data_IF_404218569923
#
_entry.id   IF_404218569923
#
_cell.length_a   1.000
_cell.length_b   1.000
_cell.length_c   1.000
_cell.angle_alpha   90.00
_cell.angle_beta   90.00
_cell.angle_gamma   90.00
#
_symmetry.space_group_name_H-M   'P 1'
#
loop_
_entity.id
_entity.type
_entity.pdbx_description
1 polymer ?
#
# COMPACT_ATOMS: atom_id res chain seq x y z
N UNK A 1 -78.44 16.46 7.53
CA UNK A 1 -77.62 15.90 8.46
C UNK A 1 -77.17 14.81 7.69
N UNK A 2 -75.59 14.82 7.04
CA UNK A 2 -74.68 14.31 6.57
C UNK A 2 -73.82 15.14 5.91
N UNK A 3 -72.33 15.31 6.28
CA UNK A 3 -71.53 16.23 5.98
C UNK A 3 -69.90 15.41 6.05
N UNK A 4 -69.72 14.51 5.19
CA UNK A 4 -68.16 14.66 5.05
C UNK A 4 -66.80 15.09 4.80
N UNK A 5 -66.34 15.57 6.19
CA UNK A 5 -65.24 16.21 6.41
C UNK A 5 -63.89 15.01 5.43
N UNK A 6 -63.72 15.51 4.43
CA UNK A 6 -61.89 14.91 4.25
C UNK A 6 -61.46 15.43 4.89
N UNK A 7 -60.42 14.71 5.31
CA UNK A 7 -59.07 14.81 6.51
C UNK A 7 -58.43 14.45 5.10
N UNK A 8 -57.77 15.27 4.24
CA UNK A 8 -56.55 15.17 3.70
C UNK A 8 -55.01 15.61 4.36
N UNK A 9 -54.35 14.12 4.59
CA UNK A 9 -52.83 14.58 5.50
C UNK A 9 -52.26 15.09 4.52
N UNK A 10 -51.39 15.99 4.92
CA UNK A 10 -50.34 16.65 4.06
C UNK A 10 -48.98 15.47 4.74
N UNK A 11 -48.85 14.44 4.65
CA UNK A 11 -47.23 14.08 4.54
C UNK A 11 -46.65 15.08 3.45
N UNK A 12 -45.78 15.62 4.31
CA UNK A 12 -44.45 17.06 3.47
C UNK A 12 -43.27 15.99 3.84
N UNK A 13 -43.45 15.52 2.08
CA UNK A 13 -41.84 15.05 1.96
C UNK A 13 -40.96 15.65 1.54
N UNK A 14 -40.31 15.34 3.33
CA UNK A 14 -38.48 16.14 3.31
C UNK A 14 -37.97 15.78 2.27
N UNK A 15 -37.52 16.28 0.94
CA UNK A 15 -36.49 16.19 0.43
C UNK A 15 -35.45 16.53 0.77
N UNK A 16 -34.68 16.24 1.64
CA UNK A 16 -33.32 16.38 1.89
C UNK A 16 -32.22 16.04 1.14
N UNK A 17 -32.37 17.34 0.45
CA UNK A 17 -31.39 17.88 -0.90
C UNK A 17 -29.85 17.61 -0.52
N UNK A 18 -29.49 16.25 -0.30
CA UNK A 18 -27.78 16.04 -0.06
C UNK A 18 -27.12 17.18 -0.57
N UNK A 19 -26.48 18.52 -0.41
CA UNK A 19 -25.82 19.46 -0.72
C UNK A 19 -24.13 18.73 -0.56
N UNK A 20 -23.79 17.79 -1.78
CA UNK A 20 -22.22 17.48 -1.72
C UNK A 20 -21.62 18.50 -1.69
N UNK A 21 -21.15 18.91 -0.80
CA UNK A 21 -20.46 19.60 0.59
C UNK A 21 -18.98 19.73 -0.18
N UNK A 22 -18.68 19.60 -1.57
CA UNK A 22 -17.08 19.54 -1.60
C UNK A 22 -16.33 20.62 -1.09
N UNK A 23 -15.34 20.53 -0.34
CA UNK A 23 -14.86 21.43 0.16
C UNK A 23 -13.67 21.85 -0.60
N UNK A 24 -13.50 23.30 -1.06
CA UNK A 24 -12.96 23.89 -2.14
C UNK A 24 -11.39 23.58 -1.36
N UNK A 25 -10.66 23.06 -2.04
CA UNK A 25 -9.21 22.69 -1.70
C UNK A 25 -8.29 24.12 -2.15
N UNK A 26 -7.87 24.69 -1.45
CA UNK A 26 -6.56 25.76 -1.81
C UNK A 26 -5.14 25.21 -2.05
N UNK A 27 -4.70 24.94 -3.42
CA UNK A 27 -3.61 24.55 -3.70
C UNK A 27 -2.38 25.13 -3.35
N UNK A 28 -2.99 26.21 -3.31
CA UNK A 28 -1.70 27.63 -2.36
C UNK A 28 -1.26 27.34 -1.04
N UNK A 29 -1.75 26.27 -0.07
CA UNK A 29 -2.45 26.71 0.82
C UNK A 29 -1.53 24.97 1.52
N UNK A 30 -0.34 25.20 2.06
CA UNK A 30 0.39 23.35 2.32
C UNK A 30 -0.76 22.87 3.39
N UNK A 31 -1.00 23.72 4.89
CA UNK A 31 -1.82 23.23 5.64
C UNK A 31 -2.92 22.46 4.90
N UNK A 32 -3.79 23.18 4.04
CA UNK A 32 -4.84 22.39 3.59
C UNK A 32 -4.84 21.17 3.46
N UNK A 33 -3.67 20.93 2.07
CA UNK A 33 -2.85 19.95 1.21
C UNK A 33 -2.70 18.78 1.89
N UNK A 34 -1.40 19.29 3.04
CA UNK A 34 -1.54 18.30 3.81
C UNK A 34 -2.58 17.25 4.86
N UNK A 35 -3.91 18.03 5.12
CA UNK A 35 -4.98 18.06 5.90
C UNK A 35 -5.56 16.88 5.18
N UNK A 36 -5.69 17.19 3.93
CA UNK A 36 -6.31 16.67 2.72
C UNK A 36 -5.92 15.14 2.60
N UNK A 37 -4.81 15.26 2.40
CA UNK A 37 -3.83 13.98 2.25
C UNK A 37 -3.83 13.07 3.55
N UNK A 38 -3.78 13.51 4.32
CA UNK A 38 -3.75 13.31 5.57
C UNK A 38 -5.08 12.11 5.93
N UNK A 39 -5.84 12.99 5.50
CA UNK A 39 -7.65 12.18 5.66
C UNK A 39 -8.12 11.19 4.55
N UNK A 40 -7.42 11.44 3.56
CA UNK A 40 -7.74 10.78 2.39
C UNK A 40 -6.89 9.37 2.57
N UNK A 41 -5.58 9.55 3.60
CA UNK A 41 -4.78 8.45 3.49
C UNK A 41 -5.24 7.77 4.64
N UNK A 42 -6.32 8.23 5.74
CA UNK A 42 -6.73 7.45 6.81
C UNK A 42 -8.11 6.97 6.16
N UNK A 43 -8.93 7.26 5.47
CA UNK A 43 -9.73 6.71 4.50
C UNK A 43 -9.39 5.61 3.90
N UNK A 44 -8.42 5.81 3.48
CA UNK A 44 -7.91 4.35 2.63
C UNK A 44 -7.36 3.37 3.35
N UNK A 45 -7.03 3.67 4.42
CA UNK A 45 -6.73 2.50 5.60
C UNK A 45 -7.98 1.66 5.84
N UNK A 46 -9.23 2.42 5.78
CA UNK A 46 -10.63 1.78 6.01
C UNK A 46 -10.58 0.30 5.32
N UNK A 47 -9.93 0.38 4.15
CA UNK A 47 -10.13 -0.92 3.11
C UNK A 47 -9.01 -1.21 3.41
N UNK A 48 -8.10 -1.34 4.61
CA UNK A 48 -7.15 -1.90 5.17
C UNK A 48 -7.75 -3.18 6.06
N UNK A 49 -7.75 -4.55 5.54
CA UNK A 49 -7.81 -6.29 6.71
C UNK A 49 -6.76 -6.71 6.82
N UNK A 50 -6.16 -6.62 5.88
CA UNK A 50 -4.80 -7.48 5.77
C UNK A 50 -3.92 -7.92 6.96
N UNK A 51 -3.82 -9.44 6.70
CA UNK A 51 -3.08 -9.57 7.88
C UNK A 51 -1.57 -9.75 7.24
N UNK A 52 -1.02 -9.85 5.86
CA UNK A 52 -0.04 -10.52 5.28
C UNK A 52 0.75 -8.91 4.74
N UNK A 53 -0.01 -7.85 5.08
CA UNK A 53 0.51 -6.59 4.38
C UNK A 53 -0.03 -6.34 3.15
N UNK A 54 -0.91 -7.20 2.76
CA UNK A 54 -1.83 -6.43 1.58
C UNK A 54 -3.30 -6.46 2.13
N UNK A 55 -3.72 -5.68 1.05
CA UNK A 55 -5.12 -5.02 0.75
C UNK A 55 -5.72 -6.22 0.51
N UNK A 56 -7.25 -6.63 0.59
CA UNK A 56 -8.18 -7.35 0.06
C UNK A 56 -8.14 -7.69 -1.02
N UNK A 57 -7.42 -8.53 -1.75
CA UNK A 57 -7.08 -8.91 -2.93
C UNK A 57 -8.73 -9.41 -3.90
N UNK A 58 -9.96 -9.12 -3.55
CA UNK A 58 -10.67 -9.26 -3.77
C UNK A 58 -10.93 -7.61 -4.82
N UNK A 59 -10.47 -6.62 -4.16
CA UNK A 59 -10.15 -5.33 -4.72
C UNK A 59 -9.43 -4.98 -4.95
N UNK A 60 -8.15 -4.98 -4.53
CA UNK A 60 -6.92 -4.46 -4.53
C UNK A 60 -6.27 -5.24 -4.90
N UNK A 61 -5.41 -6.14 -5.93
CA UNK A 61 -4.28 -7.16 -6.48
C UNK A 61 -3.33 -6.66 -5.69
N UNK A 62 -2.65 -7.79 -5.51
CA UNK A 62 -1.14 -7.59 -4.25
C UNK A 62 0.04 -6.71 -4.53
N UNK A 63 0.03 -6.10 -6.13
CA UNK A 63 1.13 -5.54 -6.16
C UNK A 63 0.63 -3.81 -5.81
N UNK A 64 -0.84 -3.64 -6.04
CA UNK A 64 -1.56 -2.35 -5.98
C UNK A 64 -1.52 -1.92 -4.31
N UNK A 65 -0.87 -3.45 -3.62
CA UNK A 65 -0.93 -2.90 -2.31
C UNK A 65 0.20 -2.19 -1.97
N UNK A 66 1.29 -2.86 -2.89
CA UNK A 66 2.86 -2.05 -2.93
C UNK A 66 2.59 -0.59 -2.93
N UNK A 67 2.34 -0.46 -4.42
CA UNK A 67 1.72 0.95 -4.29
C UNK A 67 1.02 1.72 -3.63
N UNK A 68 0.21 1.61 -2.79
CA UNK A 68 -0.30 2.05 -2.04
C UNK A 68 0.52 2.52 -0.59
N UNK A 69 1.22 1.64 -0.26
CA UNK A 69 2.16 1.56 0.65
C UNK A 69 3.46 2.76 0.28
N UNK A 70 3.37 2.65 -0.54
CA UNK A 70 4.46 4.01 -1.56
C UNK A 70 4.05 4.96 -1.24
N UNK A 71 2.70 5.30 -1.81
CA UNK A 71 1.80 6.71 -1.04
C UNK A 71 1.88 6.94 0.31
N UNK A 72 1.64 6.37 0.84
CA UNK A 72 2.19 6.78 2.47
C UNK A 72 3.31 7.11 2.77
N UNK A 73 4.38 6.98 2.12
CA UNK A 73 5.79 7.04 2.31
C UNK A 73 6.42 8.30 1.57
N UNK A 74 5.79 8.76 0.47
CA UNK A 74 5.97 10.07 -0.39
C UNK A 74 4.92 11.07 0.11
N UNK A 75 3.71 10.79 1.08
CA UNK A 75 2.96 11.58 2.28
C UNK A 75 4.18 11.83 3.13
N UNK A 76 4.91 11.03 3.98
CA UNK A 76 5.89 11.21 4.25
C UNK A 76 7.11 12.15 4.38
N UNK A 77 7.81 11.86 3.53
CA UNK A 77 8.52 12.13 2.21
C UNK A 77 8.13 13.64 2.32
N UNK A 78 7.45 14.01 1.64
CA UNK A 78 6.70 15.25 1.29
C UNK A 78 6.08 16.64 2.58
N UNK A 79 5.66 15.62 3.58
CA UNK A 79 5.59 16.37 4.54
C UNK A 79 5.67 16.50 6.34
N UNK A 80 6.50 15.20 6.29
CA UNK A 80 7.64 15.36 7.31
C UNK A 80 6.92 15.32 8.60
N UNK A 81 5.78 14.26 8.05
CA UNK A 81 4.66 13.54 8.74
C UNK A 81 4.50 12.13 9.21
N UNK A 82 5.27 11.63 10.36
CA UNK A 82 5.84 10.13 9.84
C UNK A 82 4.77 9.26 11.05
N UNK A 83 3.90 9.40 11.32
CA UNK A 83 2.63 8.62 11.71
C UNK A 83 2.38 7.62 11.06
N UNK A 84 2.78 7.72 9.94
CA UNK A 84 1.65 6.19 9.03
C UNK A 84 3.03 4.88 8.67
N UNK A 85 4.29 5.24 9.38
CA UNK A 85 6.15 4.68 8.71
C UNK A 85 5.88 3.68 9.73
N UNK A 86 5.37 3.52 10.93
CA UNK A 86 5.44 2.36 11.67
C UNK A 86 3.94 1.12 10.61
N UNK A 87 2.94 1.09 10.64
CA UNK A 87 2.31 0.83 10.01
C UNK A 87 2.84 -0.01 8.55
N UNK A 88 3.35 1.25 7.49
CA UNK A 88 3.58 0.46 6.57
C UNK A 88 5.13 -0.11 6.22
N UNK A 89 6.00 -0.11 7.24
CA UNK A 89 7.15 -0.81 7.55
C UNK A 89 6.96 -2.18 8.20
N UNK A 90 5.70 -2.41 9.07
CA UNK A 90 5.54 -3.91 9.07
C UNK A 90 4.47 -4.37 8.07
N UNK A 91 3.48 -3.80 7.23
CA UNK A 91 2.98 -4.63 6.40
C UNK A 91 4.07 -4.74 5.45
N UNK A 92 5.33 -4.00 4.97
CA UNK A 92 6.56 -4.63 3.77
C UNK A 92 7.14 -5.45 4.55
N UNK A 93 7.28 -5.79 5.52
CA UNK A 93 7.97 -6.95 6.04
C UNK A 93 6.73 -8.25 6.20
N UNK A 94 5.77 -8.06 6.69
CA UNK A 94 5.27 -9.12 6.27
C UNK A 94 4.45 -9.60 4.67
N UNK A 95 4.29 -8.58 3.67
CA UNK A 95 4.47 -8.56 2.50
C UNK A 95 5.55 -9.16 1.94
N UNK A 96 6.41 -9.58 2.21
CA UNK A 96 7.99 -9.72 2.18
C UNK A 96 8.31 -10.67 2.83
N UNK A 97 7.09 -12.07 3.22
CA UNK A 97 7.16 -13.08 4.03
C UNK A 97 8.25 -12.78 5.10
N UNK A 98 8.15 -12.02 5.57
CA UNK A 98 8.79 -11.46 7.21
C UNK A 98 10.45 -12.00 6.94
N UNK A 99 10.77 -13.36 7.79
CA UNK A 99 12.52 -13.44 7.19
C UNK A 99 12.95 -13.68 6.10
N UNK A 100 12.10 -13.70 5.21
CA UNK A 100 12.65 -14.36 3.62
C UNK A 100 13.20 -13.04 2.96
N UNK A 101 12.07 -11.55 3.35
CA UNK A 101 12.78 -10.96 2.87
C UNK A 101 12.69 -10.46 1.48
N UNK A 102 11.83 -11.23 0.33
CA UNK A 102 12.16 -11.75 -1.08
C UNK A 102 10.91 -12.03 -1.27
N UNK A 103 10.12 -11.18 -1.15
CA UNK A 103 8.14 -11.34 -1.76
C UNK A 103 7.91 -13.02 -2.26
N UNK A 104 8.48 -13.63 -2.09
CA UNK A 104 8.90 -14.89 -2.93
C UNK A 104 8.29 -16.12 -2.22
N UNK A 105 8.92 -15.86 -0.93
CA UNK A 105 8.76 -17.02 0.58
C UNK A 105 10.12 -17.89 0.34
N UNK A 106 10.85 -17.19 -0.61
CA UNK A 106 12.36 -18.23 -0.44
C UNK A 106 12.33 -19.41 -1.25
N UNK A 107 12.17 -20.51 -0.45
CA UNK A 107 12.17 -22.10 -1.78
C UNK A 107 10.22 -22.01 -2.24
N UNK A 108 9.54 -21.52 -1.51
CA UNK A 108 8.39 -21.46 -2.22
C UNK A 108 8.20 -20.77 -3.55
N UNK A 109 9.05 -19.46 -4.10
CA UNK A 109 8.89 -18.82 -5.09
C UNK A 109 8.06 -19.16 -6.05
N UNK A 110 8.58 -20.76 -7.15
CA UNK A 110 8.04 -20.92 -8.04
C UNK A 110 6.66 -20.89 -7.48
N UNK A 111 5.91 -21.78 -6.48
CA UNK A 111 4.83 -22.05 -6.10
C UNK A 111 3.91 -20.47 -5.92
N UNK A 112 4.61 -19.37 -5.41
CA UNK A 112 4.20 -18.20 -5.38
C UNK A 112 3.81 -17.36 -6.40
N UNK A 113 5.05 -17.32 -7.71
CA UNK A 113 5.07 -16.34 -8.57
C UNK A 113 3.82 -17.36 -9.66
N UNK A 114 3.91 -18.30 -9.88
CA UNK A 114 2.78 -19.63 -10.39
C UNK A 114 1.54 -19.44 -10.33
N UNK A 115 0.90 -19.70 -8.93
CA UNK A 115 -0.19 -19.82 -8.19
C UNK A 115 -0.76 -18.67 -7.56
N UNK A 116 0.19 -17.61 -6.90
CA UNK A 116 -0.43 -16.21 -5.97
C UNK A 116 -0.03 -14.97 -7.34
N UNK A 117 0.19 -15.50 -8.29
CA UNK A 117 0.36 -14.24 -9.47
C UNK A 117 1.48 -13.18 -9.42
N UNK A 118 2.65 -13.55 -8.51
CA UNK A 118 3.48 -12.24 -8.38
C UNK A 118 4.63 -12.49 -9.51
N UNK A 119 4.18 -11.92 -10.11
CA UNK A 119 5.16 -11.50 -11.62
C UNK A 119 6.42 -10.54 -10.58
N UNK A 120 7.22 -10.30 -12.30
CA UNK A 120 7.95 -10.49 -11.85
C UNK A 120 8.09 -8.56 -11.94
N UNK A 121 7.26 -7.29 -12.79
CA UNK A 121 6.50 -6.53 -12.53
C UNK A 121 5.38 -6.09 -10.96
N UNK A 122 5.03 -7.30 -10.62
CA UNK A 122 4.45 -7.24 -9.35
C UNK A 122 5.01 -6.96 -8.00
N UNK A 123 6.50 -7.78 -8.10
CA UNK A 123 7.34 -7.96 -7.13
C UNK A 123 7.63 -6.39 -7.04
N UNK A 124 8.35 -5.71 -8.44
CA UNK A 124 8.53 -4.58 -8.49
C UNK A 124 8.22 -3.17 -7.97
N UNK A 125 7.34 -3.38 -7.75
CA UNK A 125 6.27 -2.33 -6.78
C UNK A 125 6.44 -2.15 -5.47
N UNK A 126 6.44 -3.23 -4.79
CA UNK A 126 6.69 -3.04 -3.03
C UNK A 126 7.99 -2.86 -2.89
N UNK A 127 8.71 -3.69 -4.23
CA UNK A 127 10.58 -3.19 -3.35
C UNK A 127 10.85 -1.61 -3.60
N UNK A 128 10.26 -0.81 -5.09
CA UNK A 128 10.69 0.30 -4.79
C UNK A 128 10.28 1.14 -3.63
N UNK A 129 9.05 1.09 -3.07
CA UNK A 129 8.79 1.98 -1.67
C UNK A 129 9.82 1.05 -0.89
N UNK A 130 10.27 -0.32 -0.68
CA UNK A 130 11.38 -0.11 0.49
C UNK A 130 12.83 0.32 0.10
N UNK A 131 13.22 0.76 -0.97
CA UNK A 131 14.31 1.38 -1.70
C UNK A 131 14.22 2.17 -0.92
N UNK A 132 13.36 3.38 -1.38
CA UNK A 132 12.91 4.89 -0.85
C UNK A 132 12.84 5.11 0.19
N UNK A 133 12.68 4.26 1.56
CA UNK A 133 12.68 4.26 2.56
C UNK A 133 14.39 3.93 2.88
N UNK A 134 14.84 3.58 2.57
CA UNK A 134 16.50 3.05 3.04
C UNK A 134 17.21 4.03 2.93
N UNK A 135 17.06 5.44 2.32
CA UNK A 135 18.11 6.89 2.43
C UNK A 135 17.87 7.43 3.48
N UNK A 136 16.51 7.13 4.20
CA UNK A 136 16.54 7.40 5.86
C UNK A 136 16.69 6.93 6.70
N UNK A 137 17.19 5.38 6.59
CA UNK A 137 17.85 5.12 7.37
C UNK A 137 18.92 3.99 6.98
N UNK A 138 19.78 4.39 6.29
CA UNK A 138 20.65 3.56 5.34
C UNK A 138 21.81 2.94 6.47
N UNK A 139 21.55 2.76 6.94
CA UNK A 139 22.87 1.54 7.90
C UNK A 139 22.67 0.43 8.15
N UNK A 140 21.03 0.09 7.63
CA UNK A 140 21.00 -1.37 8.68
C UNK A 140 21.32 -2.67 7.73
N UNK A 141 20.29 -2.74 6.56
CA UNK A 141 19.87 -3.79 5.44
C UNK A 141 20.68 -3.91 4.42
N UNK A 142 21.82 -2.98 3.78
CA UNK A 142 22.07 -3.05 2.39
C UNK A 142 23.65 -3.98 2.58
N UNK A 143 24.09 -4.39 3.80
CA UNK A 143 24.71 -5.86 3.77
C UNK A 143 24.29 -7.30 3.80
N UNK A 144 23.24 -7.32 3.36
CA UNK A 144 22.29 -9.01 3.14
C UNK A 144 22.18 -9.23 1.75
N UNK A 145 22.21 -8.19 0.24
CA UNK A 145 21.45 -8.11 -0.72
C UNK A 145 22.71 -8.15 -1.59
N UNK A 146 23.93 -7.72 -1.04
CA UNK A 146 25.69 -7.80 -2.00
C UNK A 146 25.92 -8.93 -1.72
N UNK A 147 25.97 -9.46 -0.41
CA UNK A 147 26.52 -10.86 -0.52
C UNK A 147 25.98 -11.90 -0.97
N UNK A 148 24.29 -12.08 -0.95
CA UNK A 148 24.04 -12.77 -1.81
C UNK A 148 23.96 -12.60 -3.73
N UNK A 149 23.96 -11.21 -4.39
CA UNK A 149 24.25 -11.50 -5.64
C UNK A 149 25.79 -11.80 -5.73
N UNK A 150 26.88 -11.36 -4.91
CA UNK A 150 27.90 -11.84 -4.92
C UNK A 150 28.24 -13.55 -5.17
N UNK A 151 27.49 -14.59 -4.14
CA UNK A 151 27.45 -14.78 -4.04
C UNK A 151 27.28 -16.45 -4.87
N UNK A 152 26.14 -16.23 -5.63
CA UNK A 152 25.18 -16.22 -6.60
C UNK A 152 26.32 -16.28 -8.19
N UNK A 153 26.74 -14.98 -8.24
CA UNK A 153 27.99 -14.92 -9.33
C UNK A 153 29.30 -15.69 -9.31
N UNK A 154 29.80 -15.90 -7.74
CA UNK A 154 31.28 -16.75 -7.77
C UNK A 154 30.71 -18.26 -7.77
N UNK A 155 29.42 -19.32 -7.52
CA UNK A 155 29.01 -20.38 -8.02
C UNK A 155 29.24 -20.33 -9.26
N UNK A 156 28.48 -19.32 -10.25
CA UNK A 156 27.97 -19.36 -11.42
C UNK A 156 29.93 -19.24 -11.75
N UNK A 157 30.59 -18.78 -11.89
CA UNK A 157 32.13 -18.61 -12.12
C UNK A 157 32.99 -19.97 -12.03
N UNK A 158 32.76 -20.21 -10.77
CA UNK A 158 33.61 -21.60 -9.97
C UNK A 158 33.41 -22.73 -11.13
N UNK A 159 31.89 -23.26 -11.64
CA UNK A 159 31.57 -24.18 -12.41
C UNK A 159 31.86 -24.12 -14.27
N UNK A 160 32.40 -22.78 -14.70
CA UNK A 160 32.63 -22.79 -15.45
C UNK A 160 34.21 -22.50 -15.80
N UNK A 161 35.41 -22.28 -15.14
CA UNK A 161 36.29 -22.57 -14.62
C UNK A 161 37.28 -23.86 -14.52
N UNK A 162 36.42 -25.03 -13.98
CA UNK A 162 36.58 -26.29 -14.10
C UNK A 162 35.97 -27.37 -15.29
N UNK A 163 36.29 -26.95 -16.58
CA UNK A 163 35.34 -27.65 -17.42
C UNK A 163 35.78 -27.05 -18.67
N UNK A 164 37.24 -26.67 -18.54
CA UNK A 164 38.41 -26.81 -19.70
C UNK A 164 39.91 -27.36 -19.75
#
# INVERSE_FOLDING_TARGET
MIGYNLLISFLGIYSVLGASYSPTLDISNTNQLVNAATSALKNLLTYYSGSDGSFDQADTPWHESGMIWGMFMDYAQYTGDTQFSGLVTSALVNSSFKTAHDFLGGNQGQVVEQFLGRWNDDVLWPNLVSTNFSLQWLCICWTSRLIRIDQSLKSKFVHHAKGR
#
